data_IF_746007803484
#
_entry.id   IF_746007803484
#
_cell.length_a   1.000
_cell.length_b   1.000
_cell.length_c   1.000
_cell.angle_alpha   90.00
_cell.angle_beta   90.00
_cell.angle_gamma   90.00
#
_symmetry.space_group_name_H-M   'P 1'
#
loop_
_entity.id
_entity.type
_entity.pdbx_description
1 polymer ?
#
# COMPACT_ATOMS: atom_id res chain seq x y z
N UNK A 1 0.50 21.57 9.97
CA UNK A 1 0.88 19.88 10.28
C UNK A 1 0.45 19.43 9.06
N UNK A 2 -1.27 18.87 8.81
CA UNK A 2 -1.65 18.22 7.61
C UNK A 2 -1.27 18.33 6.37
N UNK A 3 -1.15 19.34 6.09
CA UNK A 3 -1.02 19.79 4.83
C UNK A 3 0.66 19.45 4.52
N UNK A 4 1.69 19.72 5.58
CA UNK A 4 2.70 19.21 5.22
C UNK A 4 2.70 17.61 5.28
N UNK A 5 1.69 16.76 6.26
CA UNK A 5 1.91 15.40 6.22
C UNK A 5 1.19 14.93 5.26
N UNK A 6 0.32 15.34 4.31
CA UNK A 6 -0.12 15.19 2.91
C UNK A 6 0.57 15.39 1.80
N UNK A 7 1.32 16.43 1.47
CA UNK A 7 2.57 16.59 0.81
C UNK A 7 3.73 15.77 1.14
N UNK A 8 3.76 15.35 2.27
CA UNK A 8 5.15 13.95 2.60
C UNK A 8 4.35 12.72 1.86
N UNK A 9 3.38 12.38 2.32
CA UNK A 9 2.43 11.31 1.52
C UNK A 9 2.49 11.06 0.33
N UNK A 10 2.54 12.23 -0.58
CA UNK A 10 1.64 12.61 -1.82
C UNK A 10 3.33 12.17 -2.89
N UNK A 11 4.60 12.72 -1.85
CA UNK A 11 5.68 12.88 -2.55
C UNK A 11 6.25 11.40 -2.46
N UNK A 12 5.82 10.21 -1.64
CA UNK A 12 6.46 9.08 -1.30
C UNK A 12 4.98 8.00 -2.76
N UNK A 13 3.87 8.63 -2.64
CA UNK A 13 3.03 7.90 -3.47
C UNK A 13 3.42 7.99 -4.87
N UNK A 14 4.06 9.39 -5.55
CA UNK A 14 4.90 9.57 -6.87
C UNK A 14 6.07 8.78 -6.74
N UNK A 15 6.86 8.73 -6.11
CA UNK A 15 8.39 7.83 -6.40
C UNK A 15 7.44 6.39 -5.97
N UNK A 16 6.63 5.68 -5.47
CA UNK A 16 6.13 4.45 -5.39
C UNK A 16 5.40 3.88 -6.95
N UNK A 17 4.86 4.99 -7.73
CA UNK A 17 4.44 5.00 -8.54
C UNK A 17 5.09 4.47 -9.70
N UNK A 18 6.11 5.41 -9.97
CA UNK A 18 7.30 5.30 -10.89
C UNK A 18 8.20 4.08 -10.94
N UNK A 19 8.23 3.54 -9.51
CA UNK A 19 9.27 2.27 -9.31
C UNK A 19 8.25 1.04 -10.17
N UNK A 20 6.67 1.39 -9.49
CA UNK A 20 5.80 0.58 -10.04
C UNK A 20 5.59 -0.34 -11.45
N UNK A 21 5.95 1.17 -12.43
CA UNK A 21 5.82 0.96 -13.42
C UNK A 21 7.14 0.52 -14.29
N UNK A 22 8.20 0.63 -13.40
CA UNK A 22 9.75 -0.21 -13.90
C UNK A 22 9.67 -1.23 -13.84
N UNK A 23 8.94 -2.02 -12.82
CA UNK A 23 8.91 -3.29 -12.24
C UNK A 23 8.19 -4.25 -12.76
N UNK A 24 6.84 -3.25 -13.13
CA UNK A 24 5.76 -3.94 -14.54
C UNK A 24 6.98 -4.42 -15.78
N UNK A 25 7.29 -3.19 -15.78
CA UNK A 25 7.96 -3.55 -17.36
C UNK A 25 9.27 -4.48 -17.00
N UNK A 26 9.24 -4.61 -16.66
CA UNK A 26 10.81 -5.34 -16.10
C UNK A 26 10.02 -7.34 -15.87
N UNK A 27 9.18 -7.38 -15.37
CA UNK A 27 8.85 -7.98 -15.36
C UNK A 27 7.98 -9.18 -16.26
N UNK A 28 7.21 -8.08 -17.15
CA UNK A 28 6.49 -8.15 -17.97
C UNK A 28 7.38 -9.14 -19.25
N UNK A 29 8.86 -8.42 -19.28
CA UNK A 29 9.86 -9.04 -20.07
C UNK A 29 10.53 -10.75 -19.51
N UNK A 30 10.67 -10.40 -18.39
CA UNK A 30 11.60 -11.19 -18.00
C UNK A 30 10.51 -12.81 -17.32
N UNK A 31 9.13 -12.67 -17.31
CA UNK A 31 8.00 -13.80 -16.97
C UNK A 31 8.55 -14.22 -15.09
N UNK A 32 9.21 -13.38 -14.16
CA UNK A 32 9.52 -13.55 -13.23
C UNK A 32 8.65 -12.95 -12.37
N UNK A 33 7.41 -14.27 -12.06
CA UNK A 33 6.08 -14.28 -11.48
C UNK A 33 5.98 -15.20 -10.43
N UNK A 34 5.61 -14.74 -9.41
CA UNK A 34 4.98 -15.77 -8.37
C UNK A 34 4.30 -15.56 -7.34
N UNK A 35 2.91 -15.57 -7.96
CA UNK A 35 2.55 -14.81 -6.99
C UNK A 35 1.49 -15.28 -5.66
N UNK A 36 1.11 -14.58 -4.66
CA UNK A 36 0.53 -14.75 -3.21
C UNK A 36 -0.55 -13.67 -3.02
N UNK A 37 -0.87 -14.12 -2.03
CA UNK A 37 -2.13 -13.95 -1.59
C UNK A 37 -1.45 -13.49 -0.20
N UNK A 38 -1.81 -12.42 0.68
CA UNK A 38 -1.68 -12.40 2.22
C UNK A 38 -2.21 -11.42 2.94
N UNK A 39 -2.40 -11.31 4.39
CA UNK A 39 -3.22 -10.86 4.99
C UNK A 39 -2.00 -10.07 6.06
N UNK A 40 -2.73 -8.41 5.80
CA UNK A 40 -2.11 -7.52 6.64
C UNK A 40 -2.79 -6.98 7.30
N UNK A 41 -3.04 -6.66 8.60
CA UNK A 41 -3.60 -5.99 9.59
C UNK A 41 -2.94 -4.33 9.86
N UNK A 42 -3.89 -3.37 9.48
CA UNK A 42 -3.93 -2.12 9.98
C UNK A 42 -3.46 -1.74 10.74
N UNK A 43 -3.07 -0.79 11.89
CA UNK A 43 -3.04 0.56 12.97
C UNK A 43 -3.86 1.25 12.33
N UNK A 44 -4.54 1.60 11.63
CA UNK A 44 -5.95 2.67 11.24
C UNK A 44 -6.75 2.89 11.83
N UNK A 45 -7.62 3.41 12.68
CA UNK A 45 -8.79 3.22 12.78
C UNK A 45 -10.25 3.92 11.80
N UNK A 46 -9.52 4.94 11.26
CA UNK A 46 -10.53 5.35 10.67
C UNK A 46 -10.84 4.66 8.99
N UNK A 47 -12.06 4.39 9.04
CA UNK A 47 -12.19 3.74 7.50
C UNK A 47 -11.82 4.79 6.48
N UNK A 48 -12.00 6.00 5.95
CA UNK A 48 -10.86 6.98 5.19
C UNK A 48 -9.71 6.51 5.38
N UNK A 49 -8.93 6.44 5.93
CA UNK A 49 -7.54 6.22 6.09
C UNK A 49 -7.13 4.56 6.13
N UNK A 50 -8.08 3.94 6.10
CA UNK A 50 -8.11 1.86 5.37
C UNK A 50 -8.37 2.12 4.11
N UNK A 51 -9.14 2.60 3.77
CA UNK A 51 -9.26 2.96 2.01
C UNK A 51 -8.24 3.43 1.71
N UNK A 52 -7.77 4.52 2.27
CA UNK A 52 -6.90 5.04 1.18
C UNK A 52 -5.23 4.18 1.51
N UNK A 53 -4.77 3.58 2.28
CA UNK A 53 -4.11 2.37 2.55
C UNK A 53 -4.16 1.33 1.15
N UNK A 54 -5.53 1.06 1.41
CA UNK A 54 -5.79 -0.11 0.31
C UNK A 54 -5.64 0.49 -1.11
N UNK A 55 -5.76 1.58 -1.29
CA UNK A 55 -5.34 2.07 -2.60
C UNK A 55 -3.81 2.44 -2.87
N UNK A 56 -3.12 3.00 -1.82
CA UNK A 56 -1.92 2.54 -1.81
C UNK A 56 -0.70 2.28 -2.20
N UNK A 57 -1.52 0.86 -1.63
CA UNK A 57 -0.94 -0.53 -1.71
C UNK A 57 -1.06 -0.97 -2.92
N UNK A 58 -2.71 -0.67 -3.37
CA UNK A 58 -2.70 -0.89 -5.26
C UNK A 58 -1.54 -0.21 -6.23
N UNK A 59 -1.10 1.01 -5.77
CA UNK A 59 -0.59 1.84 -6.45
C UNK A 59 1.33 1.71 -6.54
N UNK A 60 1.32 0.57 -5.27
CA UNK A 60 2.69 0.25 -5.05
C UNK A 60 3.29 -1.07 -6.26
N UNK A 61 4.26 -1.14 -6.25
CA UNK A 61 5.08 -2.25 -7.70
C UNK A 61 4.52 -3.66 -7.23
N UNK A 62 3.97 -4.15 -7.92
CA UNK A 62 3.36 -5.85 -7.76
C UNK A 62 2.58 -5.96 -7.08
N UNK A 63 1.41 -5.40 -6.31
CA UNK A 63 0.68 -5.19 -5.04
C UNK A 63 -0.57 -4.97 -5.68
N UNK A 64 -1.87 -5.52 -5.29
CA UNK A 64 -2.93 -4.95 -5.33
C UNK A 64 -3.66 -5.42 -4.32
N UNK A 65 -4.30 -4.73 -3.67
CA UNK A 65 -5.80 -5.20 -2.54
C UNK A 65 -6.99 -5.64 -3.07
N UNK A 66 -7.07 -6.68 -2.85
CA UNK A 66 -8.22 -7.29 -3.11
C UNK A 66 -9.42 -7.68 -1.49
N UNK A 67 -9.59 -7.11 -0.51
CA UNK A 67 -10.28 -6.73 0.10
C UNK A 67 -10.09 -5.90 1.14
N UNK A 68 -11.11 -5.47 1.80
CA UNK A 68 -11.10 -4.89 3.22
C UNK A 68 -11.76 -5.36 4.22
N UNK A 69 -11.30 -5.87 5.30
CA UNK A 69 -12.50 -6.39 6.41
C UNK A 69 -12.44 -4.82 7.31
N UNK A 70 -13.10 -3.94 7.46
CA UNK A 70 -13.09 -2.59 8.55
C UNK A 70 -12.80 -2.63 10.03
N UNK A 71 -13.80 -3.49 10.35
CA UNK A 71 -14.03 -3.42 11.92
C UNK A 71 -12.66 -4.47 12.11
N UNK A 72 -12.21 -5.54 11.44
CA UNK A 72 -11.31 -6.49 12.13
C UNK A 72 -9.69 -5.71 11.42
N UNK A 73 -10.03 -4.24 10.75
CA UNK A 73 -8.51 -3.68 10.35
C UNK A 73 -7.78 -4.74 9.44
N UNK A 74 -8.04 -5.59 8.66
CA UNK A 74 -7.55 -6.36 7.72
C UNK A 74 -7.28 -6.15 6.45
N UNK A 75 -6.61 -5.83 5.77
CA UNK A 75 -6.16 -6.11 4.50
C UNK A 75 -5.92 -7.34 3.67
N UNK A 76 -6.79 -7.37 2.70
CA UNK A 76 -5.97 -8.55 2.07
C UNK A 76 -5.29 -7.93 0.55
N UNK A 77 -4.28 -8.63 0.31
CA UNK A 77 -3.35 -8.15 -1.12
C UNK A 77 -2.73 -9.68 -1.61
N UNK A 78 -2.90 -9.15 -2.51
CA UNK A 78 -2.51 -10.20 -3.95
C UNK A 78 -1.24 -9.57 -4.68
N UNK A 79 0.10 -10.07 -4.55
CA UNK A 79 1.19 -9.90 -5.02
C UNK A 79 1.80 -10.62 -5.83
N UNK A 80 2.64 -9.93 -6.99
CA UNK A 80 3.26 -10.00 -8.08
C UNK A 80 4.29 -11.52 -7.67
N UNK A 81 5.10 -10.99 -6.89
CA UNK A 81 5.95 -12.09 -6.15
C UNK A 81 5.69 -12.04 -4.60
N UNK A 82 7.09 -13.00 -3.90
CA UNK A 82 6.55 -12.87 -2.36
C UNK A 82 7.45 -11.91 -2.29
N UNK A 83 6.91 -10.73 -1.40
CA UNK A 83 7.05 -10.02 -0.27
C UNK A 83 6.50 -10.04 0.67
N UNK A 84 7.17 -9.59 1.98
CA UNK A 84 7.12 -9.63 3.08
C UNK A 84 5.92 -8.48 3.56
N UNK A 85 5.19 -8.95 5.15
CA UNK A 85 4.34 -8.24 5.36
C UNK A 85 4.50 -6.90 5.73
N UNK A 86 6.08 -6.62 6.44
CA UNK A 86 6.62 -5.19 6.47
C UNK A 86 6.50 -4.57 5.56
N UNK A 87 6.73 -4.93 4.83
CA UNK A 87 7.54 -4.60 3.26
C UNK A 87 6.26 -3.89 2.50
N UNK A 88 4.87 -3.97 2.51
CA UNK A 88 3.96 -3.87 1.98
C UNK A 88 2.97 -2.34 2.36
N UNK A 89 3.44 -2.39 3.63
CA UNK A 89 2.92 -1.03 4.21
C UNK A 89 3.41 0.20 4.45
N UNK A 90 4.74 0.90 3.25
CA UNK A 90 5.34 2.41 3.77
C UNK A 90 4.42 3.33 3.73
N UNK A 91 3.16 3.04 3.64
CA UNK A 91 2.04 4.52 3.85
C UNK A 91 1.63 4.43 4.96
N UNK A 92 1.42 3.50 5.94
CA UNK A 92 0.64 3.87 7.29
C UNK A 92 1.24 4.48 7.91
N UNK A 93 2.55 4.84 8.33
CA UNK A 93 2.95 5.86 9.14
C UNK A 93 1.78 7.20 8.58
N UNK A 94 2.27 7.57 7.83
CA UNK A 94 2.00 8.92 6.80
C UNK A 94 0.38 9.04 6.87
N UNK A 95 -0.41 7.79 6.47
CA UNK A 95 -1.93 7.80 6.36
C UNK A 95 -2.49 8.07 8.05
N UNK A 96 -2.01 7.55 8.75
CA UNK A 96 -1.68 7.23 10.56
C UNK A 96 -1.88 8.94 11.00
N UNK A 97 -0.51 9.62 9.96
CA UNK A 97 -0.38 10.95 10.80
C UNK A 97 -1.74 11.80 10.34
N UNK A 98 -2.34 11.65 9.25
CA UNK A 98 -3.44 12.37 8.47
C UNK A 98 -4.86 11.75 8.90
N UNK A 99 -5.22 11.26 9.59
CA UNK A 99 -6.23 10.92 9.83
C UNK A 99 -6.90 9.86 11.13
N UNK A 100 -5.38 9.86 12.04
CA UNK A 100 -5.97 9.06 13.49
C UNK A 100 -4.89 10.12 14.72
N UNK A 101 -4.81 11.27 13.77
CA UNK A 101 -4.11 12.34 15.12
C UNK A 101 -5.08 12.60 15.92
N UNK A 102 -5.16 11.79 17.15
CA UNK A 102 -5.99 12.28 18.59
C UNK A 102 -4.85 12.45 19.40
#
# INVERSE_FOLDING_TARGET
MLLLDVLEYLFILAKALSEAWLDVVKRSINGDIDPQVVEIETEINSLIGQVLLACSITLTPGTLTIGLNPEKRILKVATIVPIKREDIVPFEPYIKKIFDKN
#
